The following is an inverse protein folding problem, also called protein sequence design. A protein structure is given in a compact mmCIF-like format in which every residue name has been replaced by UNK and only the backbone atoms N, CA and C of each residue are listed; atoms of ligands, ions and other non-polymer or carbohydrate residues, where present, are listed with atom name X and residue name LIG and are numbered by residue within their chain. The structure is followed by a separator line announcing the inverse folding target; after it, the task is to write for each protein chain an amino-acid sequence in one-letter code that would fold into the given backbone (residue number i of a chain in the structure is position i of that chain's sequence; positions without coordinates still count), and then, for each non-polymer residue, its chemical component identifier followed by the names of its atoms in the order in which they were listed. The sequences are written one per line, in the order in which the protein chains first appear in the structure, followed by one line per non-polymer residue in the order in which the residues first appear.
data_IF_201571199391
#
_entry.id   IF_201571199391
#
_cell.length_a   1.000
_cell.length_b   1.000
_cell.length_c   1.000
_cell.angle_alpha   90.00
_cell.angle_beta   90.00
_cell.angle_gamma   90.00
#
_symmetry.space_group_name_H-M   'P 1'
#
loop_
_entity.id
_entity.type
_entity.pdbx_description
1 polymer ?
#
# COMPACT_ATOMS: atom_id res chain seq x y z
N UNK A 1 0.39 23.87 0.18
CA UNK A 1 1.60 23.41 0.22
C UNK A 1 2.22 22.38 1.05
N UNK A 2 2.45 21.03 0.55
CA UNK A 2 2.34 20.46 1.05
C UNK A 2 3.43 19.98 1.91
N UNK A 3 3.53 19.21 3.08
CA UNK A 3 4.39 19.15 4.15
C UNK A 3 5.80 18.13 3.47
N UNK A 4 7.23 19.04 2.92
CA UNK A 4 7.92 18.18 2.15
C UNK A 4 8.83 17.30 3.41
N UNK A 5 8.61 17.45 4.81
CA UNK A 5 9.62 16.75 5.33
C UNK A 5 9.00 15.11 5.59
N UNK A 6 7.77 14.83 5.24
CA UNK A 6 7.46 13.56 5.29
C UNK A 6 7.71 12.44 4.00
N UNK A 7 7.84 13.22 3.56
CA UNK A 7 7.83 12.30 1.77
C UNK A 7 9.94 12.73 1.36
N UNK A 8 9.86 13.26 2.37
CA UNK A 8 11.35 14.06 1.80
C UNK A 8 12.33 12.63 1.19
N UNK A 9 12.27 11.16 1.99
CA UNK A 9 12.90 10.18 1.91
C UNK A 9 12.33 9.29 0.07
N UNK A 10 11.15 9.35 0.38
CA UNK A 10 10.80 8.93 -0.53
C UNK A 10 11.45 9.59 -2.25
N UNK A 11 11.29 11.01 -2.10
CA UNK A 11 12.54 11.91 -3.31
C UNK A 11 13.41 11.98 -3.59
N UNK A 12 14.31 11.73 -2.40
CA UNK A 12 15.59 11.38 -1.97
C UNK A 12 16.00 9.93 -3.08
N UNK A 13 15.12 9.18 -2.75
CA UNK A 13 15.31 7.52 -3.86
C UNK A 13 14.89 8.09 -4.78
N UNK A 14 13.71 8.61 -5.14
CA UNK A 14 13.48 8.77 -6.60
C UNK A 14 14.27 9.89 -7.09
N UNK A 15 15.07 10.83 -6.86
CA UNK A 15 16.09 12.27 -7.67
C UNK A 15 17.64 12.07 -6.53
N UNK A 16 17.39 11.89 -5.61
CA UNK A 16 18.99 12.32 -5.12
C UNK A 16 19.88 10.89 -5.17
N UNK A 17 19.18 9.90 -5.49
CA UNK A 17 20.48 8.81 -5.57
C UNK A 17 20.06 7.71 -4.16
N UNK A 18 19.31 8.35 -3.16
CA UNK A 18 19.50 7.53 -1.68
C UNK A 18 19.36 6.17 -1.81
N UNK A 19 19.75 5.22 -1.28
CA UNK A 19 20.02 3.81 -1.56
C UNK A 19 19.70 3.39 -2.93
N UNK A 20 20.86 4.08 -4.05
CA UNK A 20 20.93 3.60 -5.21
C UNK A 20 20.90 1.89 -5.25
N UNK A 21 22.28 2.07 -4.69
CA UNK A 21 23.03 0.98 -4.27
C UNK A 21 22.31 -0.57 -3.98
N UNK A 22 21.44 -0.44 -3.61
CA UNK A 22 20.25 -1.53 -2.74
C UNK A 22 18.80 -1.96 -3.69
N UNK A 23 18.85 -0.74 -5.03
CA UNK A 23 18.02 -0.71 -6.44
C UNK A 23 18.12 -2.14 -7.25
N UNK A 24 16.84 -2.78 -6.81
CA UNK A 24 17.20 -4.31 -7.85
C UNK A 24 16.62 -4.02 -9.07
N UNK A 25 15.79 -2.69 -9.24
CA UNK A 25 15.25 -2.53 -10.83
C UNK A 25 14.78 -1.16 -10.90
N UNK A 26 15.35 -0.14 -11.50
CA UNK A 26 14.90 0.85 -11.76
C UNK A 26 14.40 1.42 -13.84
N UNK A 27 12.82 1.51 -13.70
CA UNK A 27 12.22 2.05 -15.05
C UNK A 27 12.34 3.11 -14.77
N UNK A 28 13.30 4.13 -15.74
CA UNK A 28 12.72 5.93 -15.70
C UNK A 28 13.38 5.90 -17.03
N UNK A 29 12.65 7.28 -17.49
CA UNK A 29 13.19 8.21 -18.77
C UNK A 29 12.44 9.54 -18.14
N UNK A 30 13.34 10.17 -18.61
CA UNK A 30 13.16 11.49 -18.28
C UNK A 30 11.74 12.39 -19.43
N UNK A 31 11.39 11.55 -20.31
CA UNK A 31 10.51 11.95 -21.40
C UNK A 31 9.27 11.42 -20.94
N UNK A 32 9.56 10.22 -19.97
CA UNK A 32 8.34 10.01 -19.51
C UNK A 32 7.83 9.40 -18.11
N UNK A 33 8.26 10.48 -17.64
CA UNK A 33 8.99 9.89 -15.86
C UNK A 33 7.51 9.74 -14.87
N UNK A 34 6.44 9.59 -15.74
CA UNK A 34 5.29 9.23 -14.93
C UNK A 34 4.81 7.85 -14.85
N UNK A 35 5.43 7.16 -15.73
CA UNK A 35 5.17 5.54 -16.41
C UNK A 35 6.36 5.12 -15.65
N UNK A 36 7.42 5.78 -15.18
CA UNK A 36 8.67 4.79 -14.25
C UNK A 36 8.01 4.50 -12.84
N UNK A 37 8.78 3.69 -12.30
CA UNK A 37 9.14 3.27 -10.61
C UNK A 37 10.37 2.52 -10.76
N UNK A 38 10.60 1.90 -9.58
CA UNK A 38 11.90 1.43 -9.00
C UNK A 38 11.57 0.76 -7.93
N UNK A 39 12.18 -0.69 -7.99
CA UNK A 39 11.73 -1.63 -6.83
C UNK A 39 13.55 -1.60 -5.92
N UNK A 40 13.16 -1.50 -4.76
CA UNK A 40 14.44 -1.69 -3.78
C UNK A 40 13.80 -2.63 -2.50
N UNK A 41 14.74 -3.24 -1.25
CA UNK A 41 14.34 -3.65 -0.01
C UNK A 41 14.07 -2.88 0.45
N UNK A 42 12.74 -3.28 1.35
CA UNK A 42 12.01 -2.71 2.21
C UNK A 42 12.58 -2.14 3.56
N UNK A 43 12.72 -1.34 4.35
CA UNK A 43 13.76 -1.28 5.52
C UNK A 43 12.86 -2.00 6.37
N UNK A 44 11.40 -3.43 6.29
CA UNK A 44 11.32 -4.28 6.93
C UNK A 44 12.04 -5.58 6.86
N UNK A 45 12.84 -5.48 6.02
CA UNK A 45 13.94 -6.74 5.53
C UNK A 45 14.87 -6.71 5.74
N UNK A 46 16.23 -7.81 6.74
CA UNK A 46 17.17 -7.75 6.50
C UNK A 46 18.29 -8.08 5.78
N UNK A 47 17.69 -8.42 4.31
CA UNK A 47 18.16 -8.54 3.57
C UNK A 47 19.50 -9.88 2.80
N UNK A 48 18.72 -10.43 4.19
CA UNK A 48 19.28 -12.08 3.80
C UNK A 48 18.79 -13.15 4.06
N UNK A 49 17.38 -13.43 4.32
CA UNK A 49 16.96 -14.15 4.71
C UNK A 49 15.62 -14.08 3.87
N UNK A 50 15.89 -14.71 2.82
CA UNK A 50 14.48 -14.59 1.80
C UNK A 50 13.28 -15.41 1.81
N UNK A 51 13.00 -16.00 2.71
CA UNK A 51 11.59 -16.49 3.45
C UNK A 51 11.15 -15.40 3.95
N UNK A 52 11.55 -13.92 3.89
CA UNK A 52 11.37 -12.56 4.78
C UNK A 52 11.85 -11.33 3.90
N UNK A 53 11.63 -12.21 2.63
CA UNK A 53 11.29 -11.01 1.22
C UNK A 53 10.95 -10.29 0.98
N UNK A 54 10.97 -8.77 1.47
CA UNK A 54 10.17 -7.86 1.49
C UNK A 54 10.64 -6.72 0.60
N UNK A 55 10.26 -6.12 -0.09
CA UNK A 55 10.73 -5.34 -1.23
C UNK A 55 9.56 -4.10 -1.54
N UNK A 56 9.56 -3.11 -1.99
CA UNK A 56 8.91 -1.92 -2.30
C UNK A 56 9.12 -1.16 -3.78
N UNK A 57 7.95 -1.45 -4.23
CA UNK A 57 7.81 -0.51 -5.65
C UNK A 57 7.17 0.70 -5.54
N UNK A 58 8.08 1.91 -5.55
CA UNK A 58 8.03 3.41 -5.28
C UNK A 58 8.06 3.72 -7.01
N UNK A 59 6.87 4.16 -7.40
CA UNK A 59 6.06 5.28 -8.72
C UNK A 59 6.73 6.60 -8.61
N UNK A 60 7.21 7.01 -9.89
CA UNK A 60 7.53 8.37 -9.93
C UNK A 60 6.86 9.46 -10.08
N UNK A 61 4.84 8.78 -10.62
CA UNK A 61 4.35 9.95 -10.76
C UNK A 61 3.35 10.16 -9.17
N UNK A 62 3.05 11.39 -9.03
CA UNK A 62 2.48 11.88 -7.94
C UNK A 62 1.26 11.91 -7.65
N UNK A 63 0.48 12.20 -8.71
CA UNK A 63 -1.15 12.26 -8.57
C UNK A 63 -1.39 11.40 -7.47
N UNK A 64 -0.73 9.90 -7.80
CA UNK A 64 -1.56 9.34 -7.16
C UNK A 64 -1.04 8.88 -5.42
N UNK A 65 -1.92 9.24 -4.15
CA UNK A 65 -1.57 9.65 -2.92
C UNK A 65 -1.61 8.27 -2.55
N UNK A 66 -3.23 7.68 -2.41
CA UNK A 66 -3.39 6.48 -2.15
C UNK A 66 -4.48 5.67 -3.21
N UNK A 67 -5.10 4.28 -2.82
CA UNK A 67 -5.60 3.91 -3.79
C UNK A 67 -7.01 4.83 -4.32
N UNK A 68 -7.32 5.46 -3.11
CA UNK A 68 -8.63 6.54 -3.95
C UNK A 68 -8.26 7.11 -5.17
N UNK A 69 -7.19 7.44 -5.59
CA UNK A 69 -7.34 8.07 -6.45
C UNK A 69 -7.10 7.18 -7.39
N UNK A 70 -6.57 6.02 -7.69
CA UNK A 70 -6.52 4.76 -8.99
C UNK A 70 -8.10 5.30 -9.32
N UNK A 71 -8.21 5.66 -11.29
CA UNK A 71 -8.88 5.31 -11.63
C UNK A 71 -9.05 4.54 -12.70
N UNK A 72 -10.41 4.44 -13.50
CA UNK A 72 -10.46 3.67 -14.82
C UNK A 72 -8.98 3.11 -15.32
N UNK A 73 -9.19 4.83 -15.94
CA UNK A 73 -8.20 4.85 -16.66
C UNK A 73 -6.47 4.50 -16.16
N UNK A 74 -6.09 4.37 -15.25
CA UNK A 74 -5.03 3.74 -14.44
C UNK A 74 -5.04 2.14 -14.42
N UNK A 75 -5.63 1.67 -14.92
CA UNK A 75 -5.86 -0.32 -14.50
C UNK A 75 -4.74 -1.29 -15.73
N UNK A 76 -4.23 -0.07 -16.63
CA UNK A 76 -3.48 -1.06 -17.37
C UNK A 76 -2.28 -0.75 -17.25
N UNK A 77 -2.25 0.46 -17.04
CA UNK A 77 -0.72 0.74 -16.34
C UNK A 77 -0.46 0.14 -14.76
N UNK A 78 -1.12 -0.43 -13.64
CA UNK A 78 -1.70 -0.99 -12.65
C UNK A 78 -1.50 -2.66 -13.05
N UNK A 79 -1.93 -3.08 -14.51
CA UNK A 79 -1.31 -4.69 -15.20
C UNK A 79 -0.18 -4.43 -15.21
N UNK A 80 0.51 -3.45 -15.95
CA UNK A 80 2.00 -3.64 -16.70
C UNK A 80 2.78 -3.76 -15.38
N UNK A 81 2.83 -3.02 -14.19
CA UNK A 81 3.65 -3.05 -12.91
C UNK A 81 3.22 -4.31 -12.65
N UNK A 82 2.37 -4.86 -12.08
CA UNK A 82 2.24 -6.32 -11.26
C UNK A 82 2.79 -7.23 -12.85
N UNK A 83 2.93 -7.43 -14.07
CA UNK A 83 3.54 -8.25 -14.78
C UNK A 83 4.85 -7.37 -15.13
N UNK A 84 5.28 -6.56 -15.00
CA UNK A 84 7.13 -6.11 -14.55
C UNK A 84 7.47 -6.74 -13.41
N UNK A 85 6.77 -6.52 -12.35
CA UNK A 85 7.28 -6.83 -10.99
C UNK A 85 7.21 -8.65 -10.72
N UNK A 86 6.47 -9.31 -11.33
CA UNK A 86 7.04 -10.87 -11.30
C UNK A 86 7.81 -11.28 -12.49
N UNK A 87 7.54 -10.49 -13.12
CA UNK A 87 8.84 -11.00 -14.27
C UNK A 87 10.56 -10.21 -14.00
N UNK A 88 10.50 -9.71 -13.15
CA UNK A 88 12.35 -8.82 -13.00
C UNK A 88 12.33 -9.65 -11.72
N UNK A 89 11.53 -9.42 -10.12
CA UNK A 89 12.05 -10.18 -8.99
C UNK A 89 12.68 -11.42 -8.81
N UNK A 90 12.04 -11.98 -9.69
CA UNK A 90 12.38 -13.36 -9.37
C UNK A 90 13.54 -13.80 -9.71
N UNK A 91 14.04 -13.31 -10.97
CA UNK A 91 15.62 -13.20 -11.31
C UNK A 91 16.60 -12.53 -10.93
N UNK A 92 16.14 -11.69 -10.52
CA UNK A 92 17.23 -10.50 -9.13
C UNK A 92 17.66 -11.78 -7.86
N UNK A 93 16.68 -12.59 -7.69
CA UNK A 93 17.38 -13.14 -6.71
C UNK A 93 17.02 -14.99 -7.30
N UNK A 94 17.84 -15.13 -8.27
CA UNK A 94 18.21 -16.58 -9.30
C UNK A 94 17.09 -17.28 -8.96
N UNK A 95 15.57 -16.88 -9.16
CA UNK A 95 14.33 -17.78 -8.73
C UNK A 95 14.00 -18.76 -7.41
N UNK A 96 15.23 -18.20 -6.82
CA UNK A 96 14.81 -18.71 -5.40
C UNK A 96 13.54 -18.33 -5.05
N UNK A 97 12.78 -17.11 -5.19
CA UNK A 97 11.59 -17.31 -5.17
C UNK A 97 10.81 -17.09 -6.49
N UNK A 98 9.14 -17.25 -6.83
CA UNK A 98 8.89 -17.73 -8.06
C UNK A 98 8.04 -16.62 -8.07
N UNK A 99 7.46 -16.55 -9.62
CA UNK A 99 6.39 -15.29 -9.96
C UNK A 99 5.45 -15.32 -8.93
N UNK A 100 4.93 -16.58 -8.85
CA UNK A 100 3.57 -17.09 -8.08
C UNK A 100 3.61 -17.02 -6.24
N UNK A 101 5.08 -16.91 -6.26
CA UNK A 101 5.45 -16.73 -4.71
C UNK A 101 5.47 -15.67 -4.03
N UNK A 102 5.02 -14.65 -4.91
CA UNK A 102 4.81 -12.95 -4.61
C UNK A 102 3.73 -12.81 -4.14
N UNK A 103 3.14 -12.46 -2.87
CA UNK A 103 2.45 -11.95 -2.30
C UNK A 103 2.25 -10.07 -2.62
N UNK A 104 1.69 -9.36 -4.30
CA UNK A 104 1.80 -7.98 -3.89
C UNK A 104 0.53 -7.48 -3.77
N UNK A 105 0.74 -6.42 -3.18
CA UNK A 105 -0.24 -5.43 -2.47
C UNK A 105 0.04 -3.88 -2.12
N UNK A 106 -1.12 -3.12 -1.80
CA UNK A 106 -1.47 -1.70 -1.43
C UNK A 106 -1.77 -1.55 0.26
N UNK A 107 -1.67 -0.80 0.89
CA UNK A 107 -2.20 -0.25 2.03
C UNK A 107 -3.14 0.75 1.76
N UNK A 108 -4.51 0.51 3.06
CA UNK A 108 -5.01 1.32 3.10
C UNK A 108 -5.47 1.26 4.42
N UNK A 109 -4.97 2.72 5.25
CA UNK A 109 -4.30 3.38 4.94
C UNK A 109 -3.20 3.23 4.96
N UNK A 110 -2.37 3.82 4.17
CA UNK A 110 -0.86 3.58 4.03
C UNK A 110 -0.16 4.17 4.47
N UNK A 111 1.32 4.29 4.85
CA UNK A 111 1.96 5.15 6.09
C UNK A 111 2.68 6.18 5.83
N UNK A 112 2.55 6.30 4.66
CA UNK A 112 3.19 7.61 3.46
C UNK A 112 1.83 7.76 2.45
N UNK A 113 2.12 9.25 2.15
CA UNK A 113 0.90 9.48 1.12
C UNK A 113 1.40 9.60 -0.48
N UNK A 114 2.36 8.40 -0.70
CA UNK A 114 2.88 8.58 -2.03
C UNK A 114 2.51 6.99 -2.60
N UNK A 115 2.12 6.85 -4.00
CA UNK A 115 1.66 5.21 -3.89
C UNK A 115 2.85 4.23 -4.05
N UNK A 116 2.77 3.36 -3.39
CA UNK A 116 3.74 2.92 -3.38
C UNK A 116 2.89 1.22 -3.54
N UNK A 117 3.67 -0.42 -3.73
CA UNK A 117 3.35 -1.36 -4.02
C UNK A 117 4.50 -2.04 -3.29
N UNK A 118 4.05 -2.99 -1.72
CA UNK A 118 4.72 -4.06 -1.48
C UNK A 118 4.50 -5.65 -1.67
N UNK A 119 5.86 -5.92 -2.27
CA UNK A 119 6.59 -7.31 -3.10
C UNK A 119 6.96 -8.13 -1.97
N UNK A 120 6.39 -9.43 -1.11
CA UNK A 120 6.28 -10.22 0.01
C UNK A 120 6.54 -11.32 -0.09
N UNK A 121 7.61 -12.43 -0.22
CA UNK A 121 7.28 -13.71 -0.07
C UNK A 121 6.35 -14.49 0.33
N UNK A 122 5.40 -15.02 0.38
CA UNK A 122 4.22 -15.58 0.03
C UNK A 122 4.16 -16.91 1.39
N UNK A 123 5.26 -17.12 1.28
CA UNK A 123 6.26 -17.97 2.86
C UNK A 123 6.43 -16.98 3.91
N UNK A 124 6.41 -15.62 3.74
CA UNK A 124 6.53 -15.08 5.09
C UNK A 124 4.79 -14.39 5.68
N UNK A 125 5.15 -15.28 7.28
CA UNK A 125 3.27 -15.25 7.93
C UNK A 125 2.87 -13.64 8.02
N UNK A 126 3.68 -12.27 7.93
CA UNK A 126 3.40 -11.28 8.10
C UNK A 126 4.22 -10.47 8.80
N UNK A 127 4.10 -8.71 9.14
CA UNK A 127 3.85 -8.64 10.21
C UNK A 127 3.80 -7.67 10.86
N UNK A 128 2.98 -7.77 11.61
CA UNK A 128 1.67 -7.11 12.53
C UNK A 128 0.36 -7.37 11.06
N UNK A 129 0.18 -6.13 10.69
CA UNK A 129 -0.95 -6.10 9.76
C UNK A 129 -0.79 -5.97 8.34
N UNK A 130 0.68 -6.14 8.21
CA UNK A 130 1.11 -5.69 6.83
C UNK A 130 0.83 -6.65 5.39
N UNK A 131 0.46 -7.49 5.73
CA UNK A 131 -0.44 -8.54 4.61
C UNK A 131 -2.00 -8.50 5.40
N UNK A 132 -2.48 -8.64 5.95
CA UNK A 132 -3.85 -8.97 6.68
C UNK A 132 -4.48 -7.99 6.29
N UNK A 133 -5.71 -8.74 6.12
CA UNK A 133 -7.13 -8.00 5.39
C UNK A 133 -7.71 -7.05 6.41
N UNK A 134 -7.86 -6.13 5.47
CA UNK A 134 -8.56 -4.67 6.63
C UNK A 134 -7.60 -3.83 6.62
N UNK A 135 -5.84 -4.09 6.10
CA UNK A 135 -5.23 -3.54 5.67
C UNK A 135 -4.33 -3.66 4.61
N UNK A 136 -3.83 -4.46 4.13
CA UNK A 136 -3.87 -4.89 2.50
C UNK A 136 -4.36 -5.29 1.92
N UNK A 137 -4.36 -4.71 0.68
CA UNK A 137 -5.39 -5.68 0.08
C UNK A 137 -4.40 -5.65 -1.44
N UNK A 138 -4.79 -6.65 -2.51
CA UNK A 138 -4.05 -7.39 -3.17
C UNK A 138 -3.95 -6.11 -4.46
N UNK A 139 -2.73 -6.32 -5.27
CA UNK A 139 -2.72 -5.47 -6.41
C UNK A 139 -3.54 -6.05 -7.56
N UNK A 140 -3.57 -7.31 -8.09
CA UNK A 140 -5.24 -7.65 -8.69
C UNK A 140 -6.14 -7.49 -8.19
N UNK A 141 -6.53 -7.77 -6.85
CA UNK A 141 -7.95 -7.33 -6.55
C UNK A 141 -8.39 -6.01 -7.18
N UNK A 142 -7.09 -5.01 -6.82
CA UNK A 142 -7.11 -3.51 -7.31
C UNK A 142 -7.61 -3.58 -8.43
N UNK A 143 -6.59 -4.05 -9.69
CA UNK A 143 -7.24 -4.29 -10.57
C UNK A 143 -8.38 -5.37 -11.58
N UNK A 144 -9.01 -5.70 -10.66
CA UNK A 144 -9.91 -5.96 -10.90
C UNK A 144 -11.46 -5.43 -10.13
N UNK A 145 -11.03 -4.70 -9.53
CA UNK A 145 -12.21 -4.24 -9.15
C UNK A 145 -12.45 -2.61 -9.66
N UNK A 146 -11.44 -2.57 -10.34
CA UNK A 146 -11.67 -1.31 -11.18
C UNK A 146 -12.66 -1.43 -12.54
N UNK A 147 -12.72 -2.55 -12.76
CA UNK A 147 -13.81 -2.60 -13.86
C UNK A 147 -15.31 -2.65 -13.36
N UNK A 148 -15.76 -2.57 -11.91
CA UNK A 148 -17.00 -2.57 -11.36
C UNK A 148 -17.60 -1.08 -10.97
N UNK A 149 -16.10 -0.17 -10.63
CA UNK A 149 -16.22 0.86 -9.64
C UNK A 149 -16.61 2.33 -10.39
N UNK A 150 -16.64 2.09 -12.22
CA UNK A 150 -16.65 2.92 -13.22
C UNK A 150 -15.45 3.94 -12.89
N UNK A 151 -15.77 5.59 -13.73
CA UNK A 151 -14.30 6.57 -14.19
C UNK A 151 -13.76 6.63 -13.25
N UNK A 152 -14.20 7.28 -11.93
CA UNK A 152 -14.05 7.84 -10.68
C UNK A 152 -13.31 6.21 -9.76
N UNK A 153 -13.17 5.35 -10.28
CA UNK A 153 -12.60 4.13 -9.66
C UNK A 153 -12.91 3.99 -8.08
N UNK A 154 -11.94 4.18 -7.22
CA UNK A 154 -11.98 3.70 -6.45
C UNK A 154 -12.02 5.12 -5.18
N UNK A 155 -12.48 6.15 -5.76
CA UNK A 155 -13.52 7.41 -5.22
C UNK A 155 -14.98 6.87 -4.67
N UNK A 156 -15.62 6.03 -5.59
CA UNK A 156 -16.96 5.44 -5.08
C UNK A 156 -16.77 4.08 -4.11
N UNK A 157 -15.49 3.72 -3.90
CA UNK A 157 -15.88 2.31 -3.04
C UNK A 157 -16.15 2.95 -1.58
N UNK A 158 -16.91 1.85 -0.93
CA UNK A 158 -16.79 2.59 0.66
C UNK A 158 -15.87 1.14 0.75
N UNK A 159 -14.91 1.39 1.83
CA UNK A 159 -13.25 0.78 2.13
C UNK A 159 -13.35 0.60 3.48
N UNK A 160 -13.59 -0.84 4.17
CA UNK A 160 -13.49 -0.97 5.46
C UNK A 160 -12.01 -1.22 5.64
N UNK A 161 -11.34 -1.22 6.99
CA UNK A 161 -9.97 -1.16 7.21
C UNK A 161 -9.98 -0.87 8.88
N UNK A 162 -9.08 -1.40 9.03
CA UNK A 162 -8.03 -1.14 10.51
C UNK A 162 -7.64 0.41 10.45
N UNK A 163 -7.75 0.65 11.39
CA UNK A 163 -7.22 2.11 11.84
C UNK A 163 -6.75 2.19 13.71
N UNK A 164 -5.40 2.54 14.42
CA UNK A 164 -5.48 2.64 15.61
C UNK A 164 -6.27 4.17 15.78
N UNK A 165 -6.38 4.33 17.13
CA UNK A 165 -6.83 4.94 17.97
C UNK A 165 -5.94 6.69 18.16
N UNK A 166 -4.57 6.53 17.96
CA UNK A 166 -3.64 7.22 18.06
C UNK A 166 -3.37 8.27 16.56
N UNK A 167 -4.02 7.76 15.28
CA UNK A 167 -3.65 7.72 14.28
C UNK A 167 -4.49 9.20 14.22
N UNK A 168 -3.96 10.56 13.30
CA UNK A 168 -4.76 11.71 13.58
C UNK A 168 -6.19 12.00 12.67
N UNK A 169 -6.73 10.69 11.70
CA UNK A 169 -7.84 10.81 11.28
C UNK A 169 -8.74 10.52 12.54
N UNK A 170 -8.45 9.67 13.28
CA UNK A 170 -9.44 8.56 14.29
C UNK A 170 -10.08 10.00 15.39
N UNK A 171 -9.28 11.07 15.53
CA UNK A 171 -10.08 12.51 16.22
C UNK A 171 -10.44 13.17 15.32
N UNK A 172 -10.05 13.45 13.72
CA UNK A 172 -10.25 14.27 12.67
C UNK A 172 -11.45 13.95 11.99
N UNK A 173 -12.52 13.05 12.90
CA UNK A 173 -13.93 12.75 12.72
C UNK A 173 -14.05 11.21 12.10
N UNK A 174 -13.45 9.83 12.32
CA UNK A 174 -13.42 8.97 12.05
C UNK A 174 -14.06 8.51 13.36
N UNK A 175 -14.04 8.62 14.48
CA UNK A 175 -14.37 8.02 15.83
C UNK A 175 -15.74 8.65 15.97
N UNK A 176 -15.93 9.83 15.55
CA UNK A 176 -17.73 10.21 15.36
C UNK A 176 -18.34 9.43 14.01
N UNK A 177 -18.03 9.05 13.15
CA UNK A 177 -18.49 8.30 11.94
C UNK A 177 -18.82 6.75 12.09
N UNK A 178 -18.29 6.65 12.85
CA UNK A 178 -18.11 5.14 13.11
C UNK A 178 -18.96 5.12 14.45
N UNK A 179 -19.34 6.05 15.45
CA UNK A 179 -20.12 5.84 16.46
C UNK A 179 -21.51 6.17 15.74
N UNK A 180 -21.68 6.81 14.52
CA UNK A 180 -23.27 6.68 14.06
C UNK A 180 -23.12 6.13 13.03
N UNK A 181 -22.04 5.41 12.60
CA UNK A 181 -22.28 3.84 11.90
C UNK A 181 -23.32 2.96 12.45
N UNK A 182 -22.61 2.24 13.64
CA UNK A 182 -22.92 1.93 14.48
C UNK A 182 -24.22 1.74 15.19
N UNK A 183 -25.07 2.79 15.29
CA UNK A 183 -26.29 3.38 16.12
C UNK A 183 -27.02 3.01 14.35
N UNK A 184 -26.69 3.28 13.53
CA UNK A 184 -27.65 3.19 11.95
C UNK A 184 -27.81 1.48 11.70
N UNK A 185 -26.24 1.14 12.38
CA UNK A 185 -26.74 -0.36 11.90
C UNK A 185 -27.33 -1.13 13.25
N UNK A 186 -27.88 -0.49 14.58
CA UNK A 186 -28.65 -1.31 15.00
C UNK A 186 -27.77 -1.77 16.05
N UNK A 187 -26.20 -1.30 16.31
CA UNK A 187 -25.15 -2.22 17.36
C UNK A 187 -25.83 -1.24 18.95
N UNK A 188 -25.59 -2.38 19.83
CA UNK A 188 -26.39 -1.38 21.07
C UNK A 188 -24.75 -1.14 21.54
N UNK A 189 -25.39 0.31 22.30
CA UNK A 189 -23.75 0.64 22.73
C UNK A 189 -23.30 0.69 23.72
N UNK A 190 -22.09 0.65 24.10
CA UNK A 190 -21.30 0.14 25.08
C UNK A 190 -22.43 0.25 26.81
N UNK A 191 -22.76 -0.31 27.36
CA UNK A 191 -23.59 -0.14 28.27
C UNK A 191 -22.19 0.29 29.29
N UNK A 192 -22.63 1.96 30.27
CA UNK A 192 -22.06 1.76 31.37
C UNK A 192 -21.87 1.18 32.31
N UNK A 193 -20.62 0.39 32.51
CA UNK A 193 -20.76 -0.80 33.89
C UNK A 193 -20.56 -0.11 34.77
N UNK A 194 -21.13 0.74 35.77
CA UNK A 194 -21.31 1.10 36.97
C UNK A 194 -20.96 0.15 37.75
N UNK A 195 -19.00 -0.14 38.38
CA UNK A 195 -19.00 -1.22 39.43
C UNK A 195 -19.50 -0.63 40.63
N UNK A 196 -20.72 -0.99 40.98
CA UNK A 196 -21.81 -1.05 42.04
C UNK A 196 -21.25 -2.01 42.99
N UNK A 197 -20.34 -2.73 43.26
CA UNK A 197 -19.49 -3.31 44.26
C UNK A 197 -18.54 -2.81 45.13
N UNK A 198 -19.44 -1.45 45.80
CA UNK A 198 -18.74 -1.80 47.26
C UNK A 198 -18.24 -2.79 48.26
#
# INVERSE_FOLDING_TARGET
MCNNGRLKWVNNILYEGAESERVVYKDFSEENKDDGFLILPDMKWDGMNLDSLYLVAIVYRTDIKTIRDLRYSDRQWLINLNNKIRSIVPGCYNYAVHPDELRILVHYQPSYYHFHIHIVNIKHPGLGNSIAAGKAILLEDIIEMLNYLGPEGYMNKTITYAIGENHDLWKRGLEEELTKQLERDGIPKIPKIVNGFK
#
